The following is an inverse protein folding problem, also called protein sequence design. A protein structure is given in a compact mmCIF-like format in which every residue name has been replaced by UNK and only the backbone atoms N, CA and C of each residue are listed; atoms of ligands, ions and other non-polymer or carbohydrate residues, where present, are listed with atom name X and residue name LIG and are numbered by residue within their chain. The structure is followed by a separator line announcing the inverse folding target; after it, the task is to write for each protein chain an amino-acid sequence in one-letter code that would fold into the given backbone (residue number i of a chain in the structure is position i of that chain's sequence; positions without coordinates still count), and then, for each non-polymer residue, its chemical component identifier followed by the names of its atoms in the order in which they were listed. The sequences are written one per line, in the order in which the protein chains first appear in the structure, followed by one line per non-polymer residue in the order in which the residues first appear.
data_IF_420057465387
#
_entry.id   IF_420057465387
#
_cell.length_a   1.000
_cell.length_b   1.000
_cell.length_c   1.000
_cell.angle_alpha   90.00
_cell.angle_beta   90.00
_cell.angle_gamma   90.00
#
_symmetry.space_group_name_H-M   'P 1'
#
loop_
_entity.id
_entity.type
_entity.pdbx_description
1 polymer ?
#
# COMPACT_ATOMS: atom_id res chain seq x y z
N UNK A 1 -16.04 -11.05 2.50
CA UNK A 1 -15.72 -10.05 3.51
C UNK A 1 -15.57 -8.89 2.30
N UNK A 2 -15.90 -8.17 2.34
CA UNK A 2 -16.33 -6.67 1.66
C UNK A 2 -14.45 -5.90 1.56
N UNK A 3 -14.62 -5.45 0.68
CA UNK A 3 -12.89 -4.86 0.78
C UNK A 3 -12.38 -4.14 1.58
N UNK A 4 -13.31 -3.31 1.37
CA UNK A 4 -13.68 -2.34 2.60
C UNK A 4 -13.53 -2.54 3.79
N UNK A 5 -14.30 -3.50 4.16
CA UNK A 5 -14.45 -3.62 5.64
C UNK A 5 -12.71 -3.99 5.90
N UNK A 6 -12.86 -4.79 5.21
CA UNK A 6 -10.84 -5.37 5.57
C UNK A 6 -9.52 -4.74 5.28
N UNK A 7 -10.09 -3.53 4.46
CA UNK A 7 -9.24 -1.99 4.43
C UNK A 7 -8.99 -1.35 5.66
N UNK A 8 -10.67 -1.16 6.28
CA UNK A 8 -11.38 -0.44 7.11
C UNK A 8 -10.24 -1.16 8.81
N UNK A 9 -10.33 -2.44 8.71
CA UNK A 9 -10.06 -3.26 9.53
C UNK A 9 -8.49 -2.92 9.83
N UNK A 10 -7.72 -3.07 8.50
CA UNK A 10 -5.84 -2.98 8.76
C UNK A 10 -5.61 -1.47 8.89
N UNK A 11 -6.37 -0.35 8.87
CA UNK A 11 -5.99 1.18 9.06
C UNK A 11 -6.44 1.25 10.56
N UNK A 12 -7.52 0.75 11.39
CA UNK A 12 -7.94 0.49 12.52
C UNK A 12 -6.69 0.20 13.29
N UNK A 13 -6.17 -0.53 12.53
CA UNK A 13 -4.49 -0.76 14.18
C UNK A 13 -3.45 -0.81 13.17
N UNK A 14 -3.28 0.84 12.19
CA UNK A 14 -2.19 1.13 11.90
C UNK A 14 -1.98 2.15 13.54
N UNK A 15 -0.55 2.65 13.91
CA UNK A 15 -0.21 4.02 14.36
C UNK A 15 -0.54 5.42 13.94
N UNK A 16 -1.09 6.26 14.93
CA UNK A 16 -1.74 7.53 14.42
C UNK A 16 -0.52 7.95 13.27
N UNK A 17 0.30 8.09 13.39
CA UNK A 17 1.73 8.79 12.72
C UNK A 17 1.72 8.04 10.99
N UNK A 18 0.94 6.74 10.98
CA UNK A 18 0.88 5.66 9.49
C UNK A 18 -0.54 6.35 9.00
N UNK A 19 -1.68 6.32 9.99
CA UNK A 19 -3.04 6.74 9.24
C UNK A 19 -3.24 7.88 8.72
N UNK A 20 -2.01 9.36 9.20
CA UNK A 20 -2.12 10.70 9.19
C UNK A 20 -1.14 10.22 7.19
N UNK A 21 -0.30 9.91 7.13
CA UNK A 21 0.53 9.42 5.33
C UNK A 21 -0.79 8.69 4.79
N UNK A 22 -1.43 7.68 5.45
CA UNK A 22 -2.52 7.08 4.30
C UNK A 22 -3.83 8.49 3.96
N UNK A 23 -4.18 9.06 4.97
CA UNK A 23 -5.03 9.97 4.75
C UNK A 23 -4.55 11.01 3.64
N UNK A 24 -3.25 11.50 4.02
CA UNK A 24 -2.57 12.23 2.66
C UNK A 24 -2.51 11.58 1.24
N UNK A 25 -2.06 10.41 1.27
CA UNK A 25 -2.03 9.83 0.12
C UNK A 25 -3.35 9.67 -0.57
N UNK A 26 -4.75 9.58 0.02
CA UNK A 26 -5.56 9.20 -0.59
C UNK A 26 -6.06 9.88 -0.95
N UNK A 27 -6.07 11.00 0.15
CA UNK A 27 -6.90 12.62 -0.65
C UNK A 27 -5.69 12.98 -1.98
N UNK A 28 -4.07 12.88 -2.45
CA UNK A 28 -3.79 13.51 -2.84
C UNK A 28 -4.15 12.21 -4.47
N UNK A 29 -4.10 10.94 -4.42
CA UNK A 29 -4.45 10.24 -5.31
C UNK A 29 -5.18 9.37 -6.05
N UNK A 30 -6.52 9.96 -4.60
CA UNK A 30 -7.75 9.30 -5.17
C UNK A 30 -7.87 8.03 -5.45
N UNK A 31 -7.16 7.08 -4.73
CA UNK A 31 -6.79 5.93 -4.86
C UNK A 31 -8.14 4.66 -5.38
N UNK A 32 -8.24 3.83 -5.96
CA UNK A 32 -9.24 2.46 -5.83
C UNK A 32 -9.29 2.09 -4.75
N UNK A 33 -10.42 1.29 -4.67
CA UNK A 33 -10.56 0.68 -3.23
C UNK A 33 -9.81 -0.50 -2.81
N UNK A 34 -9.11 -1.39 -4.30
CA UNK A 34 -7.94 -2.58 -4.08
C UNK A 34 -7.00 -1.45 -4.16
N UNK A 35 -6.44 -0.20 -4.52
CA UNK A 35 -5.14 0.44 -4.13
C UNK A 35 -5.35 0.79 -2.55
N UNK A 36 -6.72 1.56 -2.54
CA UNK A 36 -6.61 2.36 -0.64
C UNK A 36 -6.07 0.65 0.23
N UNK A 37 -6.44 -0.30 0.08
CA UNK A 37 -6.34 -2.03 0.62
C UNK A 37 -4.43 -1.92 0.43
N UNK A 38 -3.61 -1.75 -0.56
CA UNK A 38 -2.65 -1.77 -1.31
C UNK A 38 -1.90 -1.00 0.13
N UNK A 39 -2.27 0.68 0.26
CA UNK A 39 -1.39 1.28 0.60
C UNK A 39 -1.37 0.79 2.32
N UNK A 40 -3.03 0.51 2.63
CA UNK A 40 -2.95 0.20 3.82
C UNK A 40 -2.30 -1.12 4.41
N UNK A 41 -1.77 -1.95 3.10
CA UNK A 41 -1.20 -3.31 3.96
C UNK A 41 0.32 -2.90 3.90
N UNK A 42 1.04 -1.70 3.02
CA UNK A 42 2.39 -1.15 2.67
C UNK A 42 2.10 -0.66 4.16
N UNK A 43 1.68 0.13 4.39
CA UNK A 43 1.44 1.07 5.60
C UNK A 43 1.74 0.22 6.55
N UNK A 44 1.01 -1.38 6.78
CA UNK A 44 1.13 -1.74 7.74
C UNK A 44 2.41 -2.71 7.96
N UNK A 45 3.18 -2.66 6.98
CA UNK A 45 4.68 -3.26 7.13
C UNK A 45 5.89 -2.03 7.64
N UNK A 46 6.77 -2.70 8.26
CA UNK A 46 8.15 -2.13 8.70
C UNK A 46 8.71 -1.59 7.30
N UNK A 47 9.97 -0.68 8.17
CA UNK A 47 11.06 0.08 6.86
C UNK A 47 11.46 -1.03 5.84
N UNK A 48 11.96 -1.60 6.67
CA UNK A 48 12.88 -3.05 6.38
C UNK A 48 12.10 -3.43 5.32
N UNK A 49 10.41 -4.05 5.44
CA UNK A 49 9.75 -4.72 4.84
C UNK A 49 9.55 -3.70 3.19
N UNK A 50 8.87 -2.49 3.30
CA UNK A 50 8.96 -1.30 2.56
C UNK A 50 10.03 -0.86 1.27
N UNK A 51 11.41 -1.28 2.11
CA UNK A 51 12.45 -1.79 1.32
C UNK A 51 12.50 -2.24 0.18
N UNK A 52 12.68 -3.52 0.93
CA UNK A 52 12.08 -4.77 0.01
C UNK A 52 11.30 -4.70 -0.97
N UNK A 53 9.61 -4.55 -0.71
CA UNK A 53 9.07 -4.42 -1.64
C UNK A 53 9.21 -3.44 -2.63
N UNK A 54 9.61 -2.25 -2.54
CA UNK A 54 10.48 -1.50 -3.43
C UNK A 54 11.22 -2.36 -4.15
N UNK A 55 12.62 -2.55 -4.19
CA UNK A 55 13.40 -3.30 -4.67
C UNK A 55 12.16 -4.53 -5.83
N UNK A 56 11.80 -5.37 -5.21
CA UNK A 56 10.84 -6.28 -6.25
C UNK A 56 9.69 -6.10 -6.71
N UNK A 57 8.91 -4.64 -6.21
CA UNK A 57 8.73 -3.84 -7.51
C UNK A 57 9.21 -3.47 -9.09
N UNK A 58 10.09 -2.86 -8.85
CA UNK A 58 11.10 -2.46 -9.54
C UNK A 58 11.75 -3.67 -10.33
N UNK A 59 11.98 -4.98 -9.53
CA UNK A 59 12.40 -5.86 -10.72
C UNK A 59 11.18 -6.66 -11.59
N UNK A 60 10.14 -6.41 -10.97
CA UNK A 60 8.77 -6.88 -11.63
C UNK A 60 8.72 -6.31 -13.17
N UNK A 61 8.64 -4.47 -12.98
CA UNK A 61 9.03 -3.66 -14.38
C UNK A 61 9.85 -3.75 -14.89
N UNK A 62 11.05 -4.11 -14.39
CA UNK A 62 12.05 -4.74 -15.39
C UNK A 62 11.34 -6.05 -16.06
N UNK A 63 11.12 -7.30 -15.17
CA UNK A 63 10.66 -8.23 -16.11
C UNK A 63 9.65 -7.88 -17.04
N UNK A 64 8.78 -7.43 -17.08
CA UNK A 64 7.47 -6.70 -17.79
C UNK A 64 8.23 -6.42 -18.99
N UNK A 65 9.07 -5.04 -18.74
CA UNK A 65 9.62 -4.60 -20.08
C UNK A 65 10.44 -5.60 -20.92
N UNK A 66 11.35 -6.41 -20.30
CA UNK A 66 11.88 -7.43 -20.40
C UNK A 66 11.10 -9.19 -22.22
N UNK A 67 10.33 -8.80 -21.36
CA UNK A 67 9.03 -9.71 -22.10
C UNK A 67 8.06 -9.07 -23.45
N UNK A 68 8.44 -7.67 -23.89
CA UNK A 68 7.87 -6.91 -24.81
C UNK A 68 8.74 -6.80 -25.60
#
# INVERSE_FOLDING_TARGET
MELDKLCQYVIEQLPDDRRQVMDRLIGEFTPTETMKLIIALVAATSKRERRILRLMMADIEKMEVEKN
#
